data_IF_230111218634
#
_entry.id   IF_230111218634
#
_cell.length_a   1.000
_cell.length_b   1.000
_cell.length_c   1.000
_cell.angle_alpha   90.00
_cell.angle_beta   90.00
_cell.angle_gamma   90.00
#
_symmetry.space_group_name_H-M   'P 1'
#
loop_
_entity.id
_entity.type
_entity.pdbx_description
1 polymer ?
#
# COMPACT_ATOMS: atom_id res chain seq x y z
N UNK A 1 -7.30 13.68 6.60
CA UNK A 1 -7.58 12.87 5.08
C UNK A 1 -8.34 11.61 5.14
N UNK A 2 -8.41 10.79 6.47
CA UNK A 2 -9.18 9.56 6.31
C UNK A 2 -10.27 10.19 6.47
N UNK A 3 -11.02 11.24 7.37
CA UNK A 3 -12.25 11.75 7.83
C UNK A 3 -12.60 12.53 6.41
N UNK A 4 -11.94 13.25 5.45
CA UNK A 4 -11.95 14.12 4.70
C UNK A 4 -12.75 12.96 3.56
N UNK A 5 -11.94 12.04 3.38
CA UNK A 5 -12.19 10.98 1.99
C UNK A 5 -13.90 10.19 2.86
N UNK A 6 -14.14 10.07 4.05
CA UNK A 6 -15.21 9.02 4.59
C UNK A 6 -16.56 10.45 4.06
N UNK A 7 -16.20 11.38 4.71
CA UNK A 7 -17.52 12.84 4.70
C UNK A 7 -17.55 12.72 3.11
N UNK A 8 -16.80 12.63 2.30
CA UNK A 8 -16.86 12.71 0.83
C UNK A 8 -17.93 11.38 0.41
N UNK A 9 -17.96 10.08 1.24
CA UNK A 9 -18.24 8.85 1.02
C UNK A 9 -17.60 7.77 0.62
N UNK A 10 -15.82 8.04 0.77
CA UNK A 10 -15.31 6.70 0.59
C UNK A 10 -15.35 5.92 1.53
N UNK A 11 -15.40 4.45 1.27
CA UNK A 11 -15.17 3.58 2.06
C UNK A 11 -13.22 3.40 2.15
N UNK A 12 -13.17 3.72 3.47
CA UNK A 12 -11.49 3.07 3.41
C UNK A 12 -11.13 2.11 4.56
N UNK A 13 -10.00 1.60 4.12
CA UNK A 13 -9.07 0.55 4.61
C UNK A 13 -7.21 1.45 4.78
N UNK A 14 -7.57 1.35 6.40
CA UNK A 14 -5.60 2.09 6.48
C UNK A 14 -4.67 0.73 6.74
N UNK A 15 -3.53 1.31 6.59
CA UNK A 15 -2.16 0.46 6.98
C UNK A 15 -0.95 1.49 7.22
N UNK A 16 -0.03 1.44 8.18
CA UNK A 16 0.87 2.34 7.94
C UNK A 16 1.74 2.21 7.01
N UNK A 17 2.61 3.15 6.71
CA UNK A 17 3.40 3.43 5.59
C UNK A 17 4.61 2.65 5.62
N UNK A 18 5.08 2.43 7.21
CA UNK A 18 6.03 1.75 7.53
C UNK A 18 6.20 1.77 9.00
N UNK A 19 6.98 0.61 9.44
CA UNK A 19 7.08 0.14 11.04
C UNK A 19 6.70 0.30 12.25
N UNK A 20 7.18 2.04 12.00
CA UNK A 20 7.83 2.82 13.10
C UNK A 20 6.50 4.04 13.59
N UNK A 21 5.42 4.21 12.74
CA UNK A 21 4.94 5.76 12.69
C UNK A 21 3.36 5.54 13.76
N UNK A 22 3.27 4.38 13.66
CA UNK A 22 2.31 4.10 14.08
C UNK A 22 2.11 4.83 15.46
N UNK A 23 0.72 5.18 16.18
CA UNK A 23 0.34 5.54 17.22
C UNK A 23 -0.60 4.93 17.39
N UNK A 24 -0.93 3.97 18.78
CA UNK A 24 -2.24 3.35 18.80
C UNK A 24 -3.04 4.60 19.30
N UNK A 25 -2.93 5.44 19.77
CA UNK A 25 -4.62 6.35 20.19
C UNK A 25 -4.96 7.06 19.03
N UNK A 26 -4.13 7.42 17.59
CA UNK A 26 -4.15 8.00 16.51
C UNK A 26 -5.06 6.33 15.72
N UNK A 27 -4.76 5.53 15.75
CA UNK A 27 -5.13 4.13 15.19
C UNK A 27 -6.61 4.04 15.83
N UNK A 28 -6.78 4.15 17.13
CA UNK A 28 -7.85 3.69 18.11
C UNK A 28 -9.12 5.11 17.60
N UNK A 29 -8.28 6.21 17.44
CA UNK A 29 -9.80 7.30 17.29
C UNK A 29 -10.30 7.02 15.88
N UNK A 30 -9.08 6.75 14.77
CA UNK A 30 -9.92 6.47 13.41
C UNK A 30 -10.91 4.97 13.48
N UNK A 31 -10.43 4.12 14.26
CA UNK A 31 -11.42 3.07 14.31
C UNK A 31 -12.68 3.42 14.86
N UNK A 32 -12.76 4.26 15.61
CA UNK A 32 -13.84 4.88 16.74
C UNK A 32 -14.81 5.94 16.13
N UNK A 33 -13.87 6.09 14.57
CA UNK A 33 -14.74 7.07 13.50
C UNK A 33 -15.87 5.89 12.34
N UNK A 34 -15.51 3.85 12.51
CA UNK A 34 -16.49 3.76 12.28
C UNK A 34 -14.99 3.24 10.75
N UNK A 35 -13.86 3.52 10.76
CA UNK A 35 -12.91 3.01 9.15
C UNK A 35 -11.78 1.84 10.02
N UNK A 36 -11.46 1.14 8.88
CA UNK A 36 -10.89 -0.15 9.14
C UNK A 36 -9.39 0.46 9.02
N UNK A 37 -8.68 0.22 10.29
CA UNK A 37 -7.12 0.61 10.63
C UNK A 37 -6.38 -1.28 10.43
N UNK A 38 -5.05 -1.46 10.28
CA UNK A 38 -4.46 -2.55 10.12
C UNK A 38 -3.17 -1.69 10.21
N UNK A 39 -2.97 -1.40 11.74
CA UNK A 39 -1.82 -1.00 12.11
C UNK A 39 -1.56 -0.85 13.86
N UNK A 40 -0.50 -1.04 14.08
CA UNK A 40 -0.58 -0.89 15.58
C UNK A 40 1.25 -0.31 16.16
N UNK A 41 1.33 0.24 16.97
CA UNK A 41 2.58 0.27 17.34
C UNK A 41 3.72 -0.33 17.64
N UNK A 42 5.04 -0.50 17.12
CA UNK A 42 5.42 -1.95 16.97
C UNK A 42 5.12 -3.29 16.55
N UNK A 43 4.66 -2.82 15.62
CA UNK A 43 4.56 -4.14 14.76
C UNK A 43 5.87 -4.53 14.25
N UNK A 44 6.15 -5.84 13.90
CA UNK A 44 6.86 -6.23 13.40
C UNK A 44 7.09 -6.36 11.66
N UNK A 45 7.84 -6.58 10.82
CA UNK A 45 8.07 -6.37 9.72
C UNK A 45 7.12 -7.81 8.71
N UNK A 46 6.70 -8.38 9.27
CA UNK A 46 6.31 -9.47 8.89
C UNK A 46 4.49 -9.07 9.04
N UNK A 47 4.44 -8.57 10.40
CA UNK A 47 2.86 -7.97 10.62
C UNK A 47 2.73 -6.72 9.53
N UNK A 48 3.60 -5.75 9.38
CA UNK A 48 3.18 -4.92 8.58
C UNK A 48 2.68 -5.69 6.97
N UNK A 49 3.63 -6.03 6.39
CA UNK A 49 2.91 -6.89 5.41
C UNK A 49 2.14 -7.94 5.32
N UNK A 50 1.30 -8.27 6.41
CA UNK A 50 0.15 -9.10 6.52
C UNK A 50 -0.76 -7.97 6.72
N UNK A 51 -0.73 -6.70 7.23
CA UNK A 51 -1.65 -5.50 7.54
C UNK A 51 -1.60 -4.85 6.18
N UNK A 52 -0.62 -5.05 5.28
CA UNK A 52 -0.76 -4.04 3.91
C UNK A 52 -1.79 -5.07 3.17
N UNK A 53 -1.35 -6.18 3.05
CA UNK A 53 -2.31 -7.13 2.29
C UNK A 53 -3.70 -7.02 3.26
N UNK A 54 -4.36 -6.59 4.29
CA UNK A 54 -5.25 -6.83 4.55
C UNK A 54 -6.38 -5.52 4.03
N UNK A 55 -5.34 -4.29 4.17
CA UNK A 55 -6.33 -3.05 3.41
C UNK A 55 -6.78 -3.79 1.71
N UNK A 56 -6.43 -5.03 1.64
CA UNK A 56 -7.19 -5.13 -0.50
C UNK A 56 -8.22 -6.36 0.04
N UNK A 57 -8.38 -6.81 1.39
CA UNK A 57 -9.26 -7.62 1.52
C UNK A 57 -11.00 -7.15 2.19
N UNK A 58 -11.92 -7.23 1.56
CA UNK A 58 -12.95 -5.97 1.33
C UNK A 58 -14.13 -7.50 2.26
N UNK A 59 -14.72 -7.42 3.48
CA UNK A 59 -15.43 -8.31 3.97
C UNK A 59 -16.63 -8.51 3.46
N UNK A 60 -17.10 -8.01 2.16
CA UNK A 60 -18.37 -7.98 1.03
C UNK A 60 -17.67 -8.72 0.45
N UNK A 61 -16.82 -9.23 -0.29
CA UNK A 61 -15.68 -9.69 -1.62
C UNK A 61 -15.41 -8.21 -2.38
N UNK A 62 -15.79 -7.22 -2.04
CA UNK A 62 -15.43 -5.87 -3.04
C UNK A 62 -13.69 -5.79 -3.19
N UNK A 63 -13.60 -4.95 -4.01
CA UNK A 63 -11.98 -4.43 -4.26
C UNK A 63 -11.58 -2.89 -3.63
N UNK A 64 -10.74 -2.72 -3.83
CA UNK A 64 -10.05 -1.51 -3.74
C UNK A 64 -9.98 -0.97 -5.10
N UNK A 65 -10.39 0.71 -4.97
CA UNK A 65 -10.56 1.01 -6.87
C UNK A 65 -9.24 2.32 -6.91
N UNK A 66 -9.02 2.61 -5.21
CA UNK A 66 -7.79 3.55 -5.65
C UNK A 66 -6.59 3.57 -4.78
N UNK A 67 -5.36 3.56 -4.69
CA UNK A 67 -4.29 3.54 -3.58
C UNK A 67 -3.52 5.28 -3.33
N UNK A 68 -4.53 5.63 -2.06
CA UNK A 68 -3.03 6.23 -1.63
C UNK A 68 -1.52 5.99 -0.97
N UNK A 69 -1.09 6.26 -1.80
CA UNK A 69 0.40 5.78 -1.33
C UNK A 69 1.72 6.60 -0.46
N UNK A 70 2.30 6.02 0.27
CA UNK A 70 3.65 6.92 0.77
C UNK A 70 4.48 5.82 1.16
N UNK A 71 5.06 5.76 -0.49
CA UNK A 71 6.39 5.04 -0.39
C UNK A 71 6.24 3.73 -1.12
N UNK A 72 4.94 3.90 -1.54
CA UNK A 72 4.74 2.88 -2.76
C UNK A 72 4.72 1.40 -2.64
N UNK A 73 4.97 1.42 -1.30
CA UNK A 73 4.57 -0.44 -0.78
C UNK A 73 3.51 -0.80 -1.41
N UNK A 74 2.35 -0.38 -1.33
CA UNK A 74 0.92 -0.92 -1.74
C UNK A 74 0.83 -1.30 -2.95
N UNK A 75 1.56 0.06 -3.79
CA UNK A 75 1.35 -0.64 -5.17
C UNK A 75 2.46 -1.65 -5.42
N UNK A 76 4.01 -1.69 -5.11
CA UNK A 76 4.70 -2.79 -5.21
C UNK A 76 4.09 -4.10 -4.85
N UNK A 77 3.31 -4.47 -3.67
CA UNK A 77 2.45 -5.84 -3.10
C UNK A 77 1.91 -5.81 -4.31
N UNK A 78 1.07 -4.98 -4.73
CA UNK A 78 0.30 -5.99 -6.18
C UNK A 78 1.15 -5.99 -7.22
N UNK A 79 1.85 -5.43 -7.92
CA UNK A 79 2.54 -5.81 -8.94
C UNK A 79 3.57 -6.48 -8.99
N UNK A 80 4.14 -6.53 -7.62
CA UNK A 80 5.15 -7.86 -7.79
C UNK A 80 4.22 -9.11 -7.43
N UNK A 81 3.29 -9.14 -6.53
CA UNK A 81 2.68 -10.30 -6.48
C UNK A 81 1.78 -10.90 -7.64
N UNK A 82 1.38 -9.98 -8.45
CA UNK A 82 0.92 -10.38 -9.81
C UNK A 82 1.66 -10.42 -11.05
N UNK A 83 3.39 -10.53 -10.97
CA UNK A 83 4.36 -11.02 -11.66
C UNK A 83 4.83 -12.14 -11.00
N UNK A 84 4.68 -12.44 -9.35
CA UNK A 84 4.83 -14.04 -8.85
C UNK A 84 3.98 -15.02 -9.67
N UNK A 85 2.48 -14.54 -9.72
CA UNK A 85 1.53 -15.19 -10.31
C UNK A 85 2.13 -15.89 -11.06
N UNK A 86 2.97 -15.64 -12.24
CA UNK A 86 3.03 -16.13 -13.66
C UNK A 86 4.38 -16.34 -13.32
N UNK A 87 5.30 -16.26 -12.62
CA UNK A 87 6.69 -16.64 -12.44
C UNK A 87 7.61 -16.19 -11.17
N UNK A 88 7.53 -17.50 -10.12
CA UNK A 88 8.01 -17.28 -8.72
C UNK A 88 9.07 -17.07 -8.53
N UNK A 89 10.25 -16.74 -9.70
CA UNK A 89 11.11 -16.80 -9.40
C UNK A 89 12.05 -14.34 -9.34
N UNK A 90 10.54 -14.61 -9.37
CA UNK A 90 10.99 -12.98 -9.31
C UNK A 90 10.58 -12.62 -7.40
N UNK A 91 9.89 -13.68 -6.79
CA UNK A 91 10.19 -14.00 -5.27
C UNK A 91 11.05 -14.71 -4.75
N UNK A 92 12.10 -15.18 -5.69
CA UNK A 92 13.08 -16.49 -4.90
C UNK A 92 13.97 -15.71 -4.15
N UNK A 93 14.31 -14.90 -4.21
CA UNK A 93 16.03 -14.52 -4.06
C UNK A 93 16.10 -13.05 -2.94
N UNK A 94 15.31 -13.20 -1.65
CA UNK A 94 15.14 -12.04 -1.06
C UNK A 94 16.71 -11.51 -1.07
N UNK A 95 17.10 -9.86 -0.51
CA UNK A 95 18.47 -9.52 -0.53
C UNK A 95 18.73 -8.79 1.03
N UNK A 96 17.29 -8.79 1.61
CA UNK A 96 17.55 -8.12 2.86
C UNK A 96 16.16 -8.76 3.78
N UNK A 97 16.25 -8.36 5.01
CA UNK A 97 15.08 -9.08 5.75
C UNK A 97 13.19 -8.24 5.49
N UNK A 98 13.44 -7.00 4.85
CA UNK A 98 12.39 -6.66 4.08
C UNK A 98 11.98 -7.35 2.87
N UNK A 99 12.75 -7.96 1.65
CA UNK A 99 11.99 -8.41 1.08
C UNK A 99 12.33 -9.88 2.01
N UNK A 100 12.91 -10.39 2.51
CA UNK A 100 12.18 -11.85 3.19
C UNK A 100 10.62 -11.71 3.82
N UNK A 101 10.69 -11.05 4.41
CA UNK A 101 9.31 -10.88 4.78
C UNK A 101 7.94 -10.59 3.72
N UNK A 102 7.99 -9.39 2.95
CA UNK A 102 7.34 -9.68 1.57
C UNK A 102 7.48 -10.41 0.90
N UNK A 103 8.06 -11.21 0.90
CA UNK A 103 8.38 -12.58 -0.44
C UNK A 103 7.41 -13.96 -0.27
N UNK A 104 7.51 -14.12 1.56
CA UNK A 104 7.22 -15.16 2.05
C UNK A 104 5.55 -14.70 2.29
N UNK A 105 5.50 -13.66 3.10
CA UNK A 105 3.82 -13.14 2.42
C UNK A 105 3.14 -13.18 1.32
N UNK A 106 4.19 -13.15 -0.05
CA UNK A 106 3.35 -13.09 -1.37
C UNK A 106 3.13 -14.73 -1.69
N UNK A 107 4.18 -15.07 -1.19
CA UNK A 107 4.14 -16.99 -0.95
C UNK A 107 3.16 -17.45 -0.68
N UNK A 108 2.72 -16.94 0.74
CA UNK A 108 2.00 -17.41 1.29
C UNK A 108 0.06 -17.72 0.88
N UNK A 109 -0.10 -16.21 0.48
CA UNK A 109 -1.16 -15.48 -0.33
C UNK A 109 -1.01 -16.75 -1.52
N UNK A 110 -0.62 -16.41 -2.66
CA UNK A 110 -0.58 -17.35 -3.73
C UNK A 110 -1.05 -18.87 -3.10
N UNK A 111 -0.13 -19.08 -2.30
CA UNK A 111 -0.37 -20.56 -2.12
C UNK A 111 -2.16 -20.95 -1.43
N UNK A 112 -2.88 -19.92 -0.97
CA UNK A 112 -3.93 -19.82 -0.74
C UNK A 112 -5.42 -19.40 -2.17
N UNK A 113 -4.81 -18.51 -3.30
CA UNK A 113 -5.26 -18.19 -3.94
C UNK A 113 -4.12 -17.47 -5.41
N UNK A 114 -4.11 -18.39 -6.49
CA UNK A 114 -3.01 -17.99 -7.22
C UNK A 114 -3.19 -16.82 -8.25
N UNK A 115 -4.79 -16.26 -8.06
CA UNK A 115 -4.99 -14.81 -8.75
C UNK A 115 -5.27 -14.03 -7.64
N UNK A 116 -4.75 -14.44 -6.65
CA UNK A 116 -5.12 -12.80 -5.47
C UNK A 116 -4.59 -11.70 -6.05
N UNK A 117 -3.82 -11.08 -6.20
CA UNK A 117 -3.00 -9.89 -7.17
C UNK A 117 -3.36 -9.75 -8.16
N UNK A 118 -3.28 -9.94 -9.38
CA UNK A 118 -4.06 -9.72 -10.47
C UNK A 118 -5.46 -9.33 -10.38
N UNK A 119 -6.20 -10.14 -9.75
CA UNK A 119 -7.56 -9.53 -9.58
C UNK A 119 -8.00 -8.29 -8.81
N UNK A 120 -6.97 -7.86 -8.01
CA UNK A 120 -7.36 -6.45 -7.25
C UNK A 120 -6.93 -5.41 -8.10
N UNK A 121 -5.24 -5.84 -8.74
CA UNK A 121 -4.77 -4.85 -9.27
C UNK A 121 -5.78 -4.38 -10.58
N UNK A 122 -6.18 -5.57 -11.44
CA UNK A 122 -7.18 -5.14 -12.53
C UNK A 122 -8.17 -4.31 -12.26
N UNK A 123 -8.61 -3.94 -10.58
CA UNK A 123 -9.95 -3.27 -10.36
C UNK A 123 -9.47 -1.76 -9.61
N UNK A 124 -7.79 -1.25 -9.35
CA UNK A 124 -7.65 -0.27 -9.21
C UNK A 124 -7.35 0.53 -10.31
N UNK A 125 -7.94 1.77 -10.36
CA UNK A 125 -8.01 2.55 -11.36
C UNK A 125 -7.05 3.95 -11.23
N UNK A 126 -6.01 4.14 -10.07
CA UNK A 126 -5.03 4.29 -10.22
C UNK A 126 -4.62 4.81 -8.76
N UNK A 127 -3.27 5.22 -8.38
CA UNK A 127 -2.46 5.79 -7.27
C UNK A 127 -2.15 6.81 -7.52
N UNK A 128 -2.35 7.88 -5.99
CA UNK A 128 -1.99 8.73 -5.43
C UNK A 128 -0.36 8.67 -4.73
N UNK A 129 0.87 8.92 -4.88
CA UNK A 129 2.09 9.26 -4.27
C UNK A 129 2.46 9.81 -3.86
N UNK A 130 2.70 10.17 -2.47
CA UNK A 130 2.51 11.13 -1.30
C UNK A 130 4.08 11.39 -1.12
N UNK A 131 5.02 10.24 -1.06
CA UNK A 131 6.90 10.70 -0.98
C UNK A 131 8.12 10.51 -1.98
N UNK A 132 9.03 11.24 -1.84
CA UNK A 132 9.78 11.34 -2.81
C UNK A 132 10.21 9.78 -3.17
N UNK A 133 10.53 8.70 -2.27
CA UNK A 133 10.94 7.43 -2.24
C UNK A 133 10.03 6.66 -3.36
N UNK A 134 8.43 6.70 -2.94
CA UNK A 134 7.45 6.21 -3.31
C UNK A 134 6.91 6.39 -5.01
N UNK A 135 7.73 7.63 -5.14
CA UNK A 135 7.58 9.01 -6.63
C UNK A 135 9.16 8.30 -7.60
N UNK A 136 10.11 7.81 -6.74
CA UNK A 136 11.14 7.58 -7.30
C UNK A 136 10.75 5.67 -7.98
N UNK A 137 10.34 5.03 -6.98
CA UNK A 137 9.72 3.71 -7.26
C UNK A 137 8.76 3.46 -8.40
N UNK A 138 7.83 4.60 -8.83
CA UNK A 138 7.25 4.08 -9.63
C UNK A 138 7.67 4.98 -10.67
N UNK A 139 8.46 5.62 -10.79
CA UNK A 139 9.42 5.98 -12.43
C UNK A 139 9.75 4.80 -12.58
N UNK A 140 10.93 3.98 -11.70
CA UNK A 140 11.41 3.37 -12.21
C UNK A 140 10.76 2.12 -12.72
N UNK A 141 9.57 1.78 -11.98
CA UNK A 141 8.70 0.74 -12.70
C UNK A 141 8.01 1.31 -13.43
N UNK A 142 7.61 2.05 -13.75
CA UNK A 142 7.41 2.88 -15.47
C UNK A 142 8.24 2.74 -16.47
N UNK A 143 9.56 2.87 -16.59
CA UNK A 143 10.72 2.75 -17.12
C UNK A 143 11.05 1.33 -17.46
N UNK A 144 10.74 0.38 -16.53
CA UNK A 144 10.78 -1.00 -17.00
C UNK A 144 9.01 -1.66 -17.55
N UNK A 145 8.70 -0.73 -17.73
CA UNK A 145 7.19 -1.26 -18.38
C UNK A 145 6.42 -1.81 -16.97
N UNK A 146 6.63 -2.28 -15.95
CA UNK A 146 6.37 -2.90 -14.84
C UNK A 146 5.16 -2.31 -14.59
N UNK A 147 4.93 -0.83 -14.74
CA UNK A 147 3.69 0.02 -13.76
C UNK A 147 2.52 -0.16 -14.62
N UNK A 148 1.18 -0.87 -14.12
CA UNK A 148 0.17 -1.46 -15.07
C UNK A 148 -1.05 -0.33 -14.64
N UNK A 149 -1.14 0.45 -13.50
CA UNK A 149 -1.80 1.61 -13.26
C UNK A 149 -1.44 2.75 -13.62
N UNK A 150 -2.17 4.00 -13.96
CA UNK A 150 -1.88 5.45 -13.39
C UNK A 150 -1.59 6.13 -12.23
N UNK A 151 -0.29 6.56 -11.93
CA UNK A 151 0.25 7.10 -11.26
C UNK A 151 0.05 8.50 -10.95
N UNK A 152 0.03 8.91 -9.96
CA UNK A 152 -0.33 10.89 -9.49
C UNK A 152 0.96 11.28 -9.04
N UNK A 153 2.00 11.82 -9.23
CA UNK A 153 2.68 12.70 -8.52
C UNK A 153 2.10 13.65 -7.33
N UNK A 154 1.65 13.31 -6.04
CA UNK A 154 1.40 14.22 -5.55
C UNK A 154 2.24 14.97 -4.31
N UNK A 155 3.45 14.20 -4.60
CA UNK A 155 4.98 14.61 -3.51
C UNK A 155 5.15 15.65 -3.88
N UNK A 156 5.14 16.42 -5.42
CA UNK A 156 5.86 17.47 -6.07
C UNK A 156 4.43 18.46 -6.23
N UNK A 157 3.17 18.20 -5.58
CA UNK A 157 2.30 19.27 -5.86
C UNK A 157 2.54 20.50 -5.44
N UNK A 158 1.75 21.88 -5.59
CA UNK A 158 2.05 23.40 -4.72
C UNK A 158 1.73 23.26 -3.17
N UNK A 159 0.53 22.62 -3.26
CA UNK A 159 -0.16 22.66 -1.89
C UNK A 159 0.48 21.45 -0.69
N UNK A 160 0.86 20.48 -1.08
CA UNK A 160 2.43 19.56 -0.42
C UNK A 160 3.27 20.65 0.18
N UNK A 161 4.23 21.06 -1.13
CA UNK A 161 5.73 22.67 -1.20
C UNK A 161 5.11 22.95 -0.08
N UNK A 162 3.97 23.86 -0.01
CA UNK A 162 3.24 24.80 0.59
C UNK A 162 3.39 24.65 2.20
N UNK A 163 2.39 23.57 2.19
CA UNK A 163 1.80 23.42 3.77
C UNK A 163 2.98 22.43 4.28
N UNK A 164 3.35 21.11 3.71
CA UNK A 164 4.22 20.32 4.68
C UNK A 164 5.80 20.50 4.51
N UNK A 165 6.03 21.89 3.25
CA UNK A 165 7.75 21.77 3.75
C UNK A 165 7.61 23.25 4.54
N UNK A 166 6.48 24.15 5.04
CA UNK A 166 6.74 25.57 5.51
C UNK A 166 5.76 25.01 7.00
N UNK A 167 5.17 23.84 7.55
CA UNK A 167 4.12 23.79 8.22
C UNK A 167 4.91 22.02 8.82
N UNK A 168 5.26 21.29 8.14
CA UNK A 168 5.23 20.36 8.78
C UNK A 168 6.75 19.96 8.75
N UNK A 169 7.05 18.81 9.88
CA UNK A 169 8.43 18.55 10.17
C UNK A 169 8.53 16.97 9.73
#
# INVERSE_FOLDING_TARGET
>A
LIETLTALGAEVRWASCNIFSTQDHAAAAIVKDGVSVFAKKGETIEEYWEFTHRIFEWPDGGFSNMILDDGGDATLLLHLGSRAESDRNVIANPTNDEEHALFAAIAKHLDSDPHWYSKRLEKILGVSEETTTGVHRLYQMHERGELKIPAINVNDSVTKSKFDNLYGW
#
